data_IF_349904289757
#
_entry.id   IF_349904289757
#
_cell.length_a   1.000
_cell.length_b   1.000
_cell.length_c   1.000
_cell.angle_alpha   90.00
_cell.angle_beta   90.00
_cell.angle_gamma   90.00
#
_symmetry.space_group_name_H-M   'P 1'
#
loop_
_entity.id
_entity.type
_entity.pdbx_description
1 polymer ?
#
# COMPACT_ATOMS: atom_id res chain seq x y z
N UNK A 1 12.90 -21.46 -10.82
CA UNK A 1 12.37 -21.54 -12.42
C UNK A 1 13.43 -20.14 -13.04
N UNK A 2 13.72 -20.90 -14.01
CA UNK A 2 13.88 -19.76 -15.32
C UNK A 2 12.79 -19.01 -16.08
N UNK A 3 13.01 -17.66 -16.38
CA UNK A 3 11.78 -16.87 -16.74
C UNK A 3 12.03 -17.66 -18.44
N UNK A 4 10.69 -18.16 -19.18
CA UNK A 4 10.56 -18.42 -20.46
C UNK A 4 10.92 -17.36 -21.40
N UNK A 5 11.48 -18.13 -22.76
CA UNK A 5 12.38 -16.94 -23.77
C UNK A 5 11.11 -15.94 -24.39
N UNK A 6 9.34 -16.63 -24.72
CA UNK A 6 8.53 -15.62 -24.79
C UNK A 6 8.29 -14.53 -23.71
N UNK A 7 8.54 -14.88 -22.35
CA UNK A 7 8.59 -13.94 -21.41
C UNK A 7 9.35 -12.64 -21.34
N UNK A 8 11.20 -13.27 -21.59
CA UNK A 8 11.89 -12.69 -21.58
C UNK A 8 12.14 -11.42 -22.89
N UNK A 9 11.47 -11.96 -24.35
CA UNK A 9 11.47 -11.39 -25.62
C UNK A 9 10.38 -10.33 -25.57
N UNK A 10 8.78 -10.33 -24.42
CA UNK A 10 8.55 -9.52 -23.95
C UNK A 10 8.52 -8.55 -23.37
N UNK A 11 9.27 -8.27 -22.46
CA UNK A 11 10.46 -7.95 -21.52
C UNK A 11 11.01 -7.24 -21.79
N UNK A 12 11.68 -7.67 -22.90
CA UNK A 12 12.47 -6.45 -23.53
C UNK A 12 11.86 -5.89 -24.56
N UNK A 13 10.85 -6.12 -24.94
CA UNK A 13 9.83 -5.12 -26.22
C UNK A 13 9.48 -4.02 -24.87
N UNK A 14 8.38 -4.31 -23.74
CA UNK A 14 8.35 -3.01 -22.89
C UNK A 14 9.37 -1.84 -22.54
N UNK A 15 10.40 -2.59 -22.33
CA UNK A 15 11.44 -1.51 -21.78
C UNK A 15 12.30 -0.99 -23.50
N UNK A 16 12.21 -1.55 -24.21
CA UNK A 16 12.66 -0.71 -25.17
C UNK A 16 11.44 0.70 -25.70
N UNK A 17 9.93 0.05 -25.64
CA UNK A 17 8.88 0.82 -26.05
C UNK A 17 9.12 2.00 -25.14
N UNK A 18 9.00 1.67 -23.56
CA UNK A 18 9.35 2.41 -22.55
C UNK A 18 10.53 3.70 -22.93
N UNK A 19 11.75 3.17 -23.01
CA UNK A 19 13.22 4.04 -23.32
C UNK A 19 12.69 5.18 -24.72
N UNK A 20 12.18 4.40 -25.90
CA UNK A 20 12.13 5.12 -26.95
C UNK A 20 11.11 6.45 -27.04
N UNK A 21 9.67 6.14 -26.35
CA UNK A 21 8.97 7.11 -25.68
C UNK A 21 9.32 8.34 -24.73
N UNK A 22 10.29 7.87 -23.68
CA UNK A 22 10.79 8.78 -23.13
C UNK A 22 11.89 9.22 -23.07
N UNK A 23 13.01 9.28 -24.30
CA UNK A 23 13.93 9.67 -25.04
C UNK A 23 13.51 9.99 -25.90
N UNK A 24 12.50 10.07 -26.65
CA UNK A 24 12.00 11.95 -27.22
C UNK A 24 11.24 12.39 -26.67
N UNK A 25 11.11 12.88 -25.56
CA UNK A 25 10.87 13.87 -24.53
C UNK A 25 11.97 14.80 -24.72
N UNK A 26 12.16 16.04 -24.42
CA UNK A 26 12.90 17.50 -24.07
C UNK A 26 13.01 17.40 -21.95
N UNK A 27 13.79 17.77 -22.64
CA UNK A 27 14.37 18.05 -20.33
C UNK A 27 13.50 19.11 -19.85
N UNK A 28 13.15 19.11 -18.94
CA UNK A 28 12.21 20.25 -18.22
C UNK A 28 13.27 21.02 -17.74
N UNK A 29 14.23 20.75 -17.18
CA UNK A 29 15.28 21.95 -16.75
C UNK A 29 16.72 21.60 -16.64
N UNK A 30 17.73 21.73 -16.86
CA UNK A 30 19.33 21.62 -16.10
C UNK A 30 19.22 21.69 -15.19
N UNK A 31 19.75 20.40 -14.66
CA UNK A 31 19.89 20.59 -12.89
C UNK A 31 21.63 20.57 -12.97
N UNK A 32 21.98 21.69 -12.18
CA UNK A 32 23.45 21.87 -12.29
C UNK A 32 23.67 21.01 -11.24
N UNK A 33 24.52 20.05 -10.80
CA UNK A 33 25.29 19.12 -9.24
C UNK A 33 26.52 19.85 -9.08
N UNK A 34 26.73 19.61 -7.35
CA UNK A 34 27.53 20.17 -7.55
C UNK A 34 29.15 20.05 -7.76
N UNK A 35 29.47 19.09 -8.80
CA UNK A 35 30.62 19.04 -9.63
C UNK A 35 30.61 19.62 -10.71
N UNK A 36 29.86 21.00 -10.53
CA UNK A 36 29.51 21.46 -12.30
C UNK A 36 28.80 21.27 -13.06
N UNK A 37 28.97 19.80 -13.12
CA UNK A 37 28.14 19.14 -14.21
C UNK A 37 26.46 18.85 -14.43
N UNK A 38 25.93 19.89 -15.60
CA UNK A 38 24.72 19.76 -15.94
C UNK A 38 24.07 18.43 -16.49
N UNK A 39 22.77 18.26 -15.72
CA UNK A 39 22.37 17.15 -16.05
C UNK A 39 21.12 17.27 -16.30
N UNK A 40 20.15 16.82 -17.47
CA UNK A 40 19.17 16.88 -17.98
C UNK A 40 18.00 16.76 -17.08
N UNK A 41 17.03 17.12 -16.35
CA UNK A 41 16.22 17.09 -15.51
C UNK A 41 14.82 16.51 -16.10
N UNK A 42 14.31 15.56 -16.27
CA UNK A 42 13.09 14.56 -16.84
C UNK A 42 11.81 14.95 -15.56
N UNK A 43 10.67 15.52 -16.18
CA UNK A 43 9.61 14.91 -15.30
C UNK A 43 9.14 13.81 -15.33
N UNK A 44 9.15 12.87 -14.30
CA UNK A 44 8.89 11.55 -13.56
C UNK A 44 7.23 10.89 -14.86
N UNK A 45 7.16 9.94 -15.06
CA UNK A 45 6.27 10.01 -15.92
C UNK A 45 5.40 8.84 -15.11
N UNK A 46 5.58 8.52 -13.72
CA UNK A 46 5.05 7.81 -13.09
C UNK A 46 3.80 8.62 -12.20
N UNK A 47 4.37 9.44 -12.14
CA UNK A 47 3.81 10.53 -11.01
C UNK A 47 2.42 11.78 -11.60
N UNK A 48 1.32 11.48 -11.06
CA UNK A 48 -0.18 13.00 -11.53
C UNK A 48 0.95 14.11 -11.14
N UNK A 49 0.91 15.09 -12.32
CA UNK A 49 1.27 16.12 -12.31
C UNK A 49 0.17 17.57 -12.57
N UNK A 50 0.17 18.60 -11.72
CA UNK A 50 -0.59 19.45 -11.61
C UNK A 50 -0.62 19.86 -13.81
N UNK A 51 -1.78 19.95 -14.23
CA UNK A 51 -2.22 20.20 -15.48
C UNK A 51 -2.13 21.85 -15.81
N UNK A 52 -2.17 22.98 -15.02
CA UNK A 52 -1.04 23.94 -14.65
C UNK A 52 -0.94 24.66 -13.63
N UNK A 53 -0.28 25.46 -13.07
CA UNK A 53 0.14 26.03 -11.55
C UNK A 53 -0.93 26.36 -10.97
N UNK A 54 -1.99 26.88 -11.82
CA UNK A 54 -3.92 27.50 -11.40
C UNK A 54 -4.43 26.41 -11.74
N UNK A 55 -4.42 25.18 -12.02
CA UNK A 55 -5.43 24.13 -12.15
C UNK A 55 -5.86 23.35 -11.28
N UNK A 56 -7.09 23.41 -10.04
CA UNK A 56 -7.34 22.62 -9.39
C UNK A 56 -7.47 21.24 -9.86
N UNK A 57 -7.09 20.68 -11.36
CA UNK A 57 -6.93 19.28 -11.81
C UNK A 57 -5.61 18.97 -11.94
N UNK A 58 -5.42 17.84 -11.01
CA UNK A 58 -3.99 16.84 -11.63
C UNK A 58 -4.40 16.28 -12.71
N UNK A 59 -3.44 15.90 -13.60
CA UNK A 59 -3.21 15.27 -14.76
C UNK A 59 -3.10 13.92 -13.88
N UNK A 60 -3.73 12.91 -14.27
CA UNK A 60 -3.34 11.50 -14.16
C UNK A 60 -1.97 11.38 -14.80
N UNK A 61 -1.35 10.28 -13.61
CA UNK A 61 0.04 9.56 -14.49
C UNK A 61 0.51 8.96 -15.87
N UNK A 62 1.28 9.15 -16.39
CA UNK A 62 1.37 8.98 -17.72
C UNK A 62 1.40 7.43 -17.76
N UNK A 63 1.40 6.70 -16.95
CA UNK A 63 1.54 5.45 -16.99
C UNK A 63 0.92 5.06 -15.72
N UNK A 64 -0.29 4.37 -16.18
CA UNK A 64 -1.51 3.76 -14.89
C UNK A 64 -0.12 2.93 -13.98
N UNK A 65 -0.55 2.89 -12.86
CA UNK A 65 -0.21 1.61 -11.70
C UNK A 65 0.19 0.28 -12.22
N UNK A 66 -1.04 -0.41 -13.29
CA UNK A 66 -0.79 -1.07 -13.62
C UNK A 66 0.66 -1.49 -14.28
N UNK A 67 0.71 -0.43 -15.52
CA UNK A 67 1.41 -0.46 -16.72
C UNK A 67 2.93 -0.32 -16.05
N UNK A 68 3.07 0.52 -14.89
CA UNK A 68 3.85 0.62 -13.92
C UNK A 68 4.62 -0.92 -13.06
N UNK A 69 3.71 -1.55 -12.42
CA UNK A 69 4.11 -2.70 -12.22
C UNK A 69 4.03 -3.81 -13.25
N UNK A 70 4.05 -3.43 -14.66
CA UNK A 70 4.43 -4.14 -16.00
C UNK A 70 5.79 -4.08 -15.89
N UNK A 71 6.03 -2.73 -16.21
CA UNK A 71 7.56 -2.20 -16.61
C UNK A 71 8.40 -2.83 -15.18
N UNK A 72 8.10 -3.28 -14.17
CA UNK A 72 8.90 -3.46 -12.97
C UNK A 72 8.88 -5.00 -12.97
N UNK A 73 7.94 -5.58 -13.54
CA UNK A 73 7.91 -7.28 -13.39
C UNK A 73 8.81 -7.33 -14.78
N UNK A 74 8.82 -6.73 -16.11
CA UNK A 74 9.59 -6.64 -17.02
C UNK A 74 11.35 -6.80 -16.66
N UNK A 75 11.54 -5.83 -16.42
CA UNK A 75 13.00 -5.32 -15.53
C UNK A 75 13.29 -6.64 -14.64
N UNK A 76 12.42 -6.98 -13.59
CA UNK A 76 12.47 -8.12 -13.01
C UNK A 76 12.89 -9.78 -13.92
N UNK A 77 12.10 -9.82 -14.79
CA UNK A 77 12.27 -11.05 -16.07
C UNK A 77 13.68 -11.03 -16.43
N UNK A 78 14.31 -9.49 -17.08
CA UNK A 78 15.27 -9.48 -17.80
C UNK A 78 16.56 -9.43 -16.89
N UNK A 79 16.26 -9.14 -15.21
CA UNK A 79 17.60 -8.94 -14.47
C UNK A 79 17.95 -10.63 -13.97
N UNK A 80 16.29 -11.75 -13.94
CA UNK A 80 16.39 -13.17 -13.77
C UNK A 80 17.04 -13.97 -14.74
N UNK A 81 16.61 -13.12 -16.16
CA UNK A 81 17.33 -14.32 -17.25
C UNK A 81 19.23 -14.39 -17.31
N UNK A 82 19.74 -12.85 -16.38
CA UNK A 82 21.13 -13.12 -16.66
C UNK A 82 21.75 -11.91 -17.86
N UNK A 83 21.17 -11.86 -18.44
CA UNK A 83 22.02 -10.88 -19.72
C UNK A 83 21.79 -9.15 -19.66
N UNK A 84 21.01 -8.62 -18.33
CA UNK A 84 20.99 -7.11 -18.21
C UNK A 84 21.70 -6.84 -16.38
N UNK A 85 22.01 -5.49 -16.71
CA UNK A 85 22.93 -5.50 -15.18
C UNK A 85 21.12 -5.83 -14.19
N UNK A 86 22.13 -5.55 -12.77
CA UNK A 86 21.08 -6.28 -11.52
C UNK A 86 20.32 -4.47 -11.15
N UNK A 87 21.37 -3.66 -11.84
CA UNK A 87 21.10 -2.10 -11.55
C UNK A 87 19.51 -1.35 -12.60
N UNK A 88 19.21 -2.74 -13.42
CA UNK A 88 18.45 -2.04 -14.72
C UNK A 88 17.07 -1.63 -14.05
N UNK A 89 16.99 -2.14 -12.64
CA UNK A 89 15.23 -1.11 -11.84
C UNK A 89 16.10 -0.13 -11.25
N UNK A 90 17.03 0.51 -11.49
CA UNK A 90 17.25 1.45 -10.68
C UNK A 90 17.14 2.86 -12.16
N UNK A 91 17.28 2.32 -13.63
CA UNK A 91 16.96 2.97 -14.74
C UNK A 91 15.28 3.44 -15.09
N UNK A 92 14.51 2.63 -13.73
CA UNK A 92 12.88 3.03 -13.94
C UNK A 92 13.31 4.61 -12.94
N UNK A 93 11.84 5.07 -13.05
CA UNK A 93 11.51 6.16 -12.28
C UNK A 93 10.77 5.86 -10.99
N UNK A 94 11.33 6.61 -10.20
CA UNK A 94 10.48 6.58 -8.82
C UNK A 94 9.12 6.62 -8.54
N UNK A 95 8.87 5.77 -8.32
CA UNK A 95 7.03 5.82 -8.09
C UNK A 95 6.29 5.00 -7.20
N UNK A 96 4.89 5.04 -7.13
CA UNK A 96 4.13 4.34 -5.83
C UNK A 96 4.35 2.86 -5.70
N UNK A 97 4.67 2.29 -6.86
CA UNK A 97 5.30 0.82 -7.31
C UNK A 97 6.26 0.38 -6.80
N UNK A 98 7.40 1.69 -7.25
CA UNK A 98 9.00 1.34 -7.12
C UNK A 98 9.37 0.98 -5.53
N UNK A 99 8.82 2.28 -4.96
CA UNK A 99 8.89 2.51 -3.56
C UNK A 99 8.44 1.05 -2.47
N UNK A 100 7.69 0.33 -2.82
CA UNK A 100 7.35 -0.94 -2.19
C UNK A 100 8.24 -1.75 -1.91
N UNK A 101 9.48 -1.45 -2.23
CA UNK A 101 10.85 -2.16 -2.19
C UNK A 101 12.06 -1.70 -1.29
N UNK A 102 12.07 -0.44 -1.30
CA UNK A 102 13.11 0.75 -0.77
C UNK A 102 12.24 1.27 0.47
N UNK A 103 11.14 1.50 1.19
CA UNK A 103 10.84 1.82 2.34
C UNK A 103 10.81 1.07 3.12
N UNK A 104 10.19 0.00 3.13
CA UNK A 104 9.78 -1.13 4.41
C UNK A 104 8.40 -1.58 3.94
N UNK A 105 7.92 -2.05 3.09
CA UNK A 105 6.34 -2.48 2.52
C UNK A 105 6.48 -3.85 3.02
N UNK A 106 6.34 -4.35 4.44
CA UNK A 106 6.19 -5.63 4.55
C UNK A 106 6.83 -6.61 4.57
N UNK A 107 7.52 -6.72 3.19
CA UNK A 107 8.40 -7.97 2.74
C UNK A 107 10.27 -7.40 3.29
N UNK A 108 10.33 -6.14 3.27
CA UNK A 108 11.68 -5.78 3.70
C UNK A 108 11.60 -5.85 5.17
N UNK A 109 10.65 -5.81 6.37
CA UNK A 109 10.11 -5.88 7.45
C UNK A 109 10.44 -7.61 7.33
N UNK A 110 10.25 -8.00 6.79
CA UNK A 110 10.11 -10.09 6.68
C UNK A 110 11.65 -10.74 6.29
N UNK A 111 11.88 -9.64 5.92
CA UNK A 111 13.60 -10.33 4.86
C UNK A 111 14.36 -9.68 6.58
N UNK A 112 14.05 -8.86 7.18
CA UNK A 112 15.09 -7.80 7.58
C UNK A 112 15.15 -8.78 9.27
N UNK A 113 13.87 -9.44 10.10
CA UNK A 113 13.69 -10.51 10.23
C UNK A 113 14.26 -11.75 10.17
N UNK A 114 14.77 -12.76 8.66
CA UNK A 114 15.35 -13.35 8.12
C UNK A 114 16.71 -13.28 8.73
N UNK A 115 17.66 -12.24 9.12
CA UNK A 115 18.55 -12.03 9.22
C UNK A 115 19.95 -12.37 7.99
N UNK A 116 19.62 -11.89 6.70
CA UNK A 116 20.48 -11.65 5.78
C UNK A 116 20.68 -10.40 5.63
N UNK A 117 21.70 -10.34 5.80
CA UNK A 117 22.96 -8.82 5.81
C UNK A 117 23.21 -8.89 4.45
N UNK A 118 23.46 -8.14 4.00
CA UNK A 118 23.82 -7.52 2.51
C UNK A 118 22.71 -7.58 0.93
N UNK A 119 22.16 -6.70 1.34
CA UNK A 119 21.83 -5.79 -0.43
C UNK A 119 21.70 -4.20 0.16
N UNK A 120 22.58 -3.52 0.83
CA UNK A 120 22.10 -2.13 0.61
C UNK A 120 21.74 -1.59 -0.70
N UNK A 121 20.54 -1.45 -0.91
CA UNK A 121 20.16 -0.63 -2.35
C UNK A 121 20.55 0.78 -1.88
N UNK A 122 21.34 1.84 -1.86
CA UNK A 122 21.70 3.24 -2.12
C UNK A 122 21.11 3.73 -2.84
N UNK A 123 19.90 4.30 -2.77
CA UNK A 123 19.40 5.26 -2.93
C UNK A 123 20.41 6.50 -3.27
N UNK A 124 20.69 6.66 -3.77
CA UNK A 124 21.67 7.73 -4.11
C UNK A 124 21.02 8.87 -3.80
N UNK A 125 21.53 10.11 -2.91
CA UNK A 125 21.36 11.44 -2.75
C UNK A 125 21.17 11.73 -1.03
N UNK A 126 21.61 11.12 -0.10
CA UNK A 126 22.27 11.97 0.61
C UNK A 126 23.78 11.55 1.69
N UNK A 127 24.57 12.31 1.54
CA UNK A 127 25.79 12.10 1.78
C UNK A 127 26.53 11.17 3.49
N UNK A 128 27.78 10.76 3.37
CA UNK A 128 29.00 10.89 4.04
C UNK A 128 29.67 10.73 2.40
N UNK A 129 30.94 11.57 2.88
CA UNK A 129 32.30 11.66 2.35
C UNK A 129 33.33 10.47 2.69
N UNK A 130 33.60 9.01 1.63
CA UNK A 130 34.77 8.31 2.05
C UNK A 130 35.52 8.58 0.50
N UNK A 131 36.33 9.75 0.60
CA UNK A 131 37.62 9.30 0.22
C UNK A 131 38.29 8.17 -0.54
N UNK A 132 38.14 8.26 -2.18
CA UNK A 132 39.46 7.43 -2.65
C UNK A 132 39.31 7.59 -4.14
N UNK A 133 40.07 8.30 -4.60
CA UNK A 133 40.37 8.32 -5.88
C UNK A 133 40.57 7.03 -6.99
N UNK A 134 39.91 6.56 -7.88
CA UNK A 134 40.92 6.14 -9.19
C UNK A 134 39.34 5.92 -10.42
N UNK A 135 39.32 7.05 -11.53
CA UNK A 135 38.48 7.18 -12.14
C UNK A 135 38.83 6.08 -13.38
N UNK A 136 38.08 5.24 -13.62
CA UNK A 136 37.66 4.70 -15.20
C UNK A 136 36.83 5.54 -15.94
N UNK A 137 37.30 5.56 -16.91
CA UNK A 137 35.99 6.03 -18.01
C UNK A 137 35.41 4.82 -18.31
N UNK A 138 34.19 4.02 -17.67
CA UNK A 138 33.03 3.29 -18.01
C UNK A 138 32.08 4.06 -18.56
N UNK A 139 31.71 4.25 -19.89
CA UNK A 139 30.45 4.14 -20.54
C UNK A 139 29.38 4.73 -20.10
N UNK A 140 28.92 4.86 -18.74
CA UNK A 140 28.24 5.11 -18.12
C UNK A 140 27.07 5.88 -18.53
N UNK A 141 25.63 4.86 -18.77
CA UNK A 141 24.51 5.61 -19.89
C UNK A 141 24.49 7.01 -18.70
N UNK A 142 24.41 8.03 -19.20
CA UNK A 142 23.87 9.49 -18.61
C UNK A 142 23.02 9.56 -17.24
N UNK A 143 23.41 9.67 -15.99
CA UNK A 143 22.89 9.65 -15.15
C UNK A 143 21.61 10.54 -15.28
N UNK A 144 20.00 9.83 -15.33
CA UNK A 144 19.06 10.45 -15.90
C UNK A 144 18.63 10.56 -14.21
N UNK A 145 18.28 12.29 -14.24
CA UNK A 145 17.58 12.79 -12.93
C UNK A 145 16.25 13.06 -12.77
N UNK A 146 15.02 11.85 -12.32
CA UNK A 146 14.00 12.05 -12.40
C UNK A 146 13.26 13.26 -11.18
N UNK A 147 12.42 14.29 -11.86
CA UNK A 147 11.87 15.42 -10.82
C UNK A 147 10.23 14.44 -10.49
N UNK A 148 10.59 14.95 -9.14
CA UNK A 148 9.35 14.48 -8.49
C UNK A 148 9.18 13.55 -7.26
N UNK A 149 9.32 13.35 -6.01
CA UNK A 149 8.81 12.27 -4.84
C UNK A 149 7.85 11.44 -5.14
N UNK A 150 7.52 10.60 -5.23
CA UNK A 150 6.13 9.96 -4.55
C UNK A 150 5.90 10.24 -3.72
N UNK A 151 3.73 10.22 -3.37
CA UNK A 151 3.84 10.60 -1.99
C UNK A 151 4.12 9.45 -1.02
N UNK A 152 3.97 9.52 0.08
CA UNK A 152 4.92 8.60 1.28
C UNK A 152 3.18 7.40 1.13
N UNK A 153 3.45 6.06 1.13
CA UNK A 153 2.58 5.30 1.25
C UNK A 153 2.06 5.59 2.73
N UNK A 154 0.49 6.14 3.03
CA UNK A 154 0.08 5.96 4.34
C UNK A 154 -0.36 4.46 4.58
N UNK A 155 0.82 3.93 5.23
CA UNK A 155 0.56 2.49 6.15
C UNK A 155 -0.64 2.82 7.65
N UNK A 156 -1.98 3.62 6.69
CA UNK A 156 -3.07 3.53 8.09
C UNK A 156 -3.26 1.77 7.82
N UNK A 157 -3.49 1.45 9.09
CA UNK A 157 -3.63 0.56 9.54
C UNK A 157 -5.05 0.27 9.64
N UNK A 158 -5.64 -1.08 9.78
CA UNK A 158 -6.96 -1.26 9.11
C UNK A 158 -8.22 -0.45 9.67
N UNK A 159 -7.13 -0.39 11.47
CA UNK A 159 -8.53 0.72 12.23
C UNK A 159 -7.83 2.11 12.09
N UNK A 160 -6.56 2.12 11.96
CA UNK A 160 -6.01 3.81 12.68
C UNK A 160 -6.90 5.05 12.00
N UNK A 161 -7.39 5.54 12.81
CA UNK A 161 -8.19 6.99 12.48
C UNK A 161 -10.04 6.69 12.71
N UNK A 162 -10.02 5.11 12.63
CA UNK A 162 -11.18 4.52 12.74
C UNK A 162 -12.48 5.05 14.74
N UNK A 163 -13.88 5.99 14.38
CA UNK A 163 -14.09 5.86 15.94
C UNK A 163 -14.68 4.93 16.09
N UNK A 164 -14.89 3.84 15.74
CA UNK A 164 -15.76 2.18 15.69
C UNK A 164 -14.71 1.38 15.22
N UNK A 165 -14.24 0.37 15.58
CA UNK A 165 -13.34 -0.76 14.80
C UNK A 165 -14.63 -1.82 14.11
N UNK A 166 -15.55 -2.01 14.85
CA UNK A 166 -16.62 -3.16 14.51
C UNK A 166 -18.23 -2.42 14.66
N UNK A 167 -19.43 -2.81 13.88
CA UNK A 167 -20.65 -2.37 14.32
C UNK A 167 -21.56 -2.91 15.00
N UNK A 168 -20.68 -4.10 15.80
CA UNK A 168 -21.41 -5.76 16.28
C UNK A 168 -22.36 -5.92 15.70
N UNK A 169 -23.00 -7.37 16.32
CA UNK A 169 -24.05 -7.58 15.61
C UNK A 169 -25.63 -7.14 16.25
N UNK A 170 -26.66 -7.21 15.92
CA UNK A 170 -27.30 -6.50 16.44
C UNK A 170 -27.88 -7.09 17.90
N UNK A 171 -27.79 -8.59 18.24
CA UNK A 171 -27.77 -9.25 19.19
C UNK A 171 -26.67 -8.53 20.10
N UNK A 172 -25.38 -8.35 19.79
CA UNK A 172 -24.64 -8.53 20.93
C UNK A 172 -24.80 -6.42 21.32
N UNK A 173 -25.41 -5.95 20.48
CA UNK A 173 -25.95 -4.63 21.04
C UNK A 173 -27.32 -4.74 22.32
N UNK A 174 -27.95 -5.33 21.60
CA UNK A 174 -29.13 -5.44 22.70
C UNK A 174 -29.14 -6.30 23.50
N UNK A 175 -27.75 -6.95 23.90
CA UNK A 175 -27.97 -8.04 24.77
C UNK A 175 -27.82 -7.77 26.12
N UNK A 176 -27.49 -6.22 26.20
CA UNK A 176 -27.49 -5.53 27.73
C UNK A 176 -28.77 -5.27 27.76
N UNK A 177 -29.63 -5.03 27.46
CA UNK A 177 -31.02 -4.43 27.72
C UNK A 177 -31.90 -5.43 27.47
N UNK A 178 -31.56 -6.63 26.50
CA UNK A 178 -33.01 -7.95 27.31
C UNK A 178 -32.48 -8.35 28.31
N UNK A 179 -31.29 -8.49 29.19
CA UNK A 179 -30.59 -9.24 30.93
C UNK A 179 -31.16 -7.93 31.70
N UNK A 180 -31.19 -6.91 30.95
CA UNK A 180 -31.89 -5.87 32.26
C UNK A 180 -33.05 -5.87 31.98
N UNK A 181 -33.94 -6.30 30.76
CA UNK A 181 -35.40 -6.87 30.90
C UNK A 181 -35.85 -8.03 31.33
N UNK A 182 -35.25 -8.92 31.04
CA UNK A 182 -35.17 -10.57 31.80
C UNK A 182 -35.08 -10.52 33.53
N UNK A 183 -33.97 -9.75 33.87
CA UNK A 183 -33.80 -9.32 35.23
C UNK A 183 -35.05 -8.95 36.32
N UNK A 184 -35.62 -7.31 35.47
CA UNK A 184 -37.02 -6.97 35.96
C UNK A 184 -38.16 -7.97 36.04
N UNK A 185 -38.21 -8.47 35.08
CA UNK A 185 -39.20 -9.74 34.51
C UNK A 185 -39.12 -10.44 36.04
N UNK A 186 -37.93 -11.05 36.46
CA UNK A 186 -38.16 -12.19 37.58
C UNK A 186 -38.21 -11.19 38.79
N UNK A 187 -37.59 -10.29 38.85
CA UNK A 187 -38.06 -9.89 40.30
C UNK A 187 -39.71 -9.47 41.14
N UNK A 188 -40.12 -9.50 40.11
CA UNK A 188 -41.20 -9.81 40.35
C UNK A 188 -42.31 -10.75 40.50
N UNK A 189 -41.21 -11.97 39.87
CA UNK A 189 -42.01 -13.36 40.03
C UNK A 189 -42.57 -14.06 40.83
N UNK A 190 -42.28 -13.38 41.98
CA UNK A 190 -42.70 -14.84 43.15
C UNK A 190 -43.92 -14.14 43.39
N UNK A 191 -44.32 -12.90 43.49
CA UNK A 191 -45.37 -11.86 43.85
C UNK A 191 -46.61 -12.29 42.51
N UNK A 192 -45.94 -12.57 41.48
CA UNK A 192 -47.33 -12.65 40.48
C UNK A 192 -47.49 -14.58 40.19
N UNK A 193 -47.14 -14.99 41.08
CA UNK A 193 -46.87 -16.47 41.54
C UNK A 193 -47.90 -16.69 42.77
N UNK A 194 -47.99 -16.00 43.52
CA UNK A 194 -48.83 -15.67 44.76
C UNK A 194 -49.88 -15.15 43.94
N UNK A 195 -50.13 -14.29 43.76
CA UNK A 195 -51.50 -13.62 43.00
C UNK A 195 -52.20 -14.60 41.86
N UNK A 196 -51.82 -14.97 41.28
CA UNK A 196 -52.01 -16.28 40.70
C UNK A 196 -52.62 -17.54 41.37
N UNK A 197 -51.80 -18.00 42.37
CA UNK A 197 -51.76 -18.69 42.89
C UNK A 197 -53.32 -18.68 43.92
N UNK A 198 -53.43 -17.38 44.89
CA UNK A 198 -54.94 -17.10 45.40
C UNK A 198 -55.67 -16.51 44.68
N UNK A 199 -55.80 -16.08 43.16
CA UNK A 199 -56.89 -16.01 42.16
C UNK A 199 -57.45 -17.34 41.65
N UNK A 200 -56.26 -17.99 41.95
CA UNK A 200 -56.84 -19.66 41.41
C UNK A 200 -57.73 -20.37 42.66
N UNK A 201 -56.61 -20.36 43.41
CA UNK A 201 -57.47 -20.96 45.26
C UNK A 201 -59.17 -20.54 45.18
N UNK A 202 -58.85 -18.99 44.71
CA UNK A 202 -60.84 -18.68 45.01
C UNK A 202 -61.43 -18.86 44.32
N UNK A 203 -61.15 -19.42 43.15
CA UNK A 203 -62.30 -20.09 42.07
C UNK A 203 -62.63 -20.96 42.50
N UNK A 204 -62.15 -22.26 43.07
CA UNK A 204 -62.28 -23.37 43.28
C UNK A 204 -63.08 -22.94 44.53
N UNK A 205 -62.72 -22.49 45.11
CA UNK A 205 -63.31 -22.49 46.96
C UNK A 205 -64.76 -22.00 46.43
N UNK A 206 -65.45 -21.84 45.64
CA UNK A 206 -66.49 -20.86 45.31
C UNK A 206 -67.75 -21.71 44.39
N UNK A 207 -66.93 -23.40 43.89
CA UNK A 207 -67.60 -24.16 43.20
C UNK A 207 -68.05 -25.18 44.30
N UNK A 208 -69.40 -25.20 44.72
CA UNK A 208 -69.99 -26.25 45.71
C UNK A 208 -70.60 -27.03 44.43
N UNK A 209 -70.12 -28.13 43.62
CA UNK A 209 -70.56 -28.87 43.03
C UNK A 209 -72.05 -29.30 43.41
N UNK A 210 -73.36 -29.30 43.00
CA UNK A 210 -74.61 -29.35 42.90
C UNK A 210 -74.42 -31.09 42.54
N UNK A 211 -74.83 -31.53 44.05
CA UNK A 211 -75.00 -33.20 43.86
C UNK A 211 -76.60 -33.45 43.42
#
# INVERSE_FOLDING_TARGET
MPPSSAEVLRASRLLTQFKTRESLRQPTSLKRLGSGVEVPEFLNPFLSTAKAANANKHSGSRYSLRRQKELLKAAQVLIQSGDYDKNLVNFLPPGPKTTSRVSGGGVDKALAALGRADSTVSVAGVTKPVNRAEQAPSSAAPEVIWKGVPPPRKSIGMYEGRKVAFKRHIWEREHKERQASIKKQVQGMDERIETWRNRRAGKTAGTKLPF
#
